data_IF_290234781545
#
_entry.id   IF_290234781545
#
_cell.length_a   1.000
_cell.length_b   1.000
_cell.length_c   1.000
_cell.angle_alpha   90.00
_cell.angle_beta   90.00
_cell.angle_gamma   90.00
#
_symmetry.space_group_name_H-M   'P 1'
#
loop_
_entity.id
_entity.type
_entity.pdbx_description
1 polymer ?
#
# COMPACT_ATOMS: atom_id res chain seq x y z
N UNK A 1 13.40 -7.31 -0.20
CA UNK A 1 12.14 -7.26 1.19
C UNK A 1 13.10 -6.88 2.21
N UNK A 2 12.23 -6.23 3.56
CA UNK A 2 12.71 -5.69 4.50
C UNK A 2 12.04 -7.03 5.83
N UNK A 3 13.13 -7.42 6.51
CA UNK A 3 13.03 -8.32 7.91
C UNK A 3 12.05 -7.16 8.49
N UNK A 4 10.86 -7.83 8.98
CA UNK A 4 9.83 -7.26 9.94
C UNK A 4 9.19 -8.30 10.90
N UNK A 5 8.51 -7.70 12.00
CA UNK A 5 7.63 -8.07 12.96
C UNK A 5 6.55 -8.66 11.95
N UNK A 6 6.04 -7.28 11.24
CA UNK A 6 4.92 -7.26 10.29
C UNK A 6 4.84 -8.23 8.60
N UNK A 7 6.12 -8.70 8.39
CA UNK A 7 6.23 -9.26 7.38
C UNK A 7 5.54 -10.69 7.15
N UNK A 8 4.47 -10.87 5.97
CA UNK A 8 4.16 -11.98 6.10
C UNK A 8 4.66 -12.85 5.20
N UNK A 9 5.70 -14.01 5.68
CA UNK A 9 6.30 -14.94 5.51
C UNK A 9 5.59 -15.64 3.94
N UNK A 10 6.20 -15.81 3.16
CA UNK A 10 5.72 -16.65 2.30
C UNK A 10 5.46 -17.76 2.22
N UNK A 11 4.38 -18.52 1.45
CA UNK A 11 3.93 -19.84 1.70
C UNK A 11 3.49 -19.73 3.11
N UNK A 12 3.06 -19.34 4.22
CA UNK A 12 2.69 -19.18 5.31
C UNK A 12 1.11 -18.72 5.38
N UNK A 13 0.33 -19.51 5.80
CA UNK A 13 -1.05 -19.26 5.95
C UNK A 13 -0.99 -18.17 7.23
N UNK A 14 -1.65 -17.09 6.68
CA UNK A 14 -1.98 -15.93 8.13
C UNK A 14 -3.24 -16.59 8.49
N UNK A 15 -3.73 -15.67 10.22
CA UNK A 15 -4.62 -15.68 10.74
C UNK A 15 -4.63 -14.25 11.14
N UNK A 16 -5.49 -13.41 10.50
CA UNK A 16 -5.69 -12.09 10.88
C UNK A 16 -5.70 -11.95 12.82
N UNK A 17 -7.03 -12.53 13.22
CA UNK A 17 -7.09 -12.64 14.27
C UNK A 17 -6.43 -13.13 15.23
N UNK A 18 -5.18 -13.74 15.10
CA UNK A 18 -3.77 -13.70 15.91
C UNK A 18 -3.09 -12.71 15.76
N UNK A 19 -3.12 -11.28 14.82
CA UNK A 19 -2.48 -10.23 14.52
C UNK A 19 -2.87 -9.41 15.64
N UNK A 20 -2.35 -8.88 16.37
CA UNK A 20 -2.99 -7.38 16.58
C UNK A 20 -3.07 -6.27 15.94
N UNK A 21 -3.96 -5.33 16.40
CA UNK A 21 -4.53 -4.44 15.38
C UNK A 21 -3.75 -2.71 16.37
N UNK A 22 -3.48 -2.67 17.71
CA UNK A 22 -3.08 -1.84 18.40
C UNK A 22 -1.65 -1.78 19.31
N UNK A 23 -0.77 -2.61 18.18
CA UNK A 23 0.26 -3.03 18.74
C UNK A 23 1.00 -1.65 18.26
N UNK A 24 1.98 -0.79 19.53
CA UNK A 24 2.91 0.00 19.31
C UNK A 24 4.43 -0.35 19.25
N UNK A 25 5.45 -1.93 19.49
CA UNK A 25 6.39 -1.73 19.12
C UNK A 25 7.27 -1.35 20.54
N UNK A 26 8.08 -0.59 20.10
CA UNK A 26 8.94 -0.16 20.46
C UNK A 26 8.84 1.26 21.45
N UNK A 27 7.36 1.32 21.56
CA UNK A 27 7.43 3.46 21.06
C UNK A 27 7.01 3.26 22.52
N UNK A 28 7.43 4.08 24.12
CA UNK A 28 6.32 4.10 25.00
C UNK A 28 5.49 5.28 25.13
N UNK A 29 5.98 5.92 24.43
CA UNK A 29 5.01 7.03 23.84
C UNK A 29 5.14 7.65 22.83
N UNK A 30 3.85 8.47 22.03
CA UNK A 30 3.25 8.59 21.19
C UNK A 30 4.09 9.89 20.17
N UNK A 31 4.97 10.59 20.95
CA UNK A 31 5.43 11.59 20.26
C UNK A 31 6.64 11.15 19.84
N UNK A 32 7.83 10.26 20.06
CA UNK A 32 8.76 9.65 20.14
C UNK A 32 8.61 8.99 18.42
N UNK A 33 7.34 7.76 18.79
CA UNK A 33 7.05 7.35 17.26
C UNK A 33 6.22 8.48 16.00
N UNK A 34 6.39 9.98 16.45
CA UNK A 34 6.04 10.89 15.31
C UNK A 34 7.14 11.69 15.13
N UNK A 35 8.15 11.49 16.00
CA UNK A 35 9.43 12.29 15.66
C UNK A 35 10.15 11.08 14.91
N UNK A 36 9.63 9.88 14.94
CA UNK A 36 10.72 9.07 14.15
C UNK A 36 9.75 8.89 13.03
N UNK A 37 8.86 9.02 12.60
CA UNK A 37 7.93 9.26 11.01
C UNK A 37 8.68 10.68 10.65
N UNK A 38 8.93 11.50 11.58
CA UNK A 38 9.61 12.64 10.69
C UNK A 38 10.62 12.46 10.16
N UNK A 39 11.43 11.94 10.99
CA UNK A 39 12.89 11.72 10.67
C UNK A 39 12.88 10.56 9.23
N UNK A 40 12.13 9.64 8.70
CA UNK A 40 11.68 8.78 7.52
C UNK A 40 10.82 10.40 6.67
N UNK A 41 10.31 10.93 6.86
CA UNK A 41 9.81 11.56 5.88
C UNK A 41 10.88 12.87 4.83
N UNK A 42 11.75 13.12 5.67
CA UNK A 42 13.14 13.80 5.14
C UNK A 42 13.88 12.82 4.72
N UNK A 43 14.44 11.85 5.11
CA UNK A 43 15.47 10.45 4.02
C UNK A 43 14.12 10.44 2.93
N UNK A 44 12.47 9.65 3.17
CA UNK A 44 11.91 9.48 2.04
C UNK A 44 12.01 10.86 1.05
N UNK A 45 12.17 11.75 0.90
CA UNK A 45 12.24 12.99 0.66
C UNK A 45 13.48 12.96 -0.49
N UNK A 46 14.47 12.98 0.48
CA UNK A 46 16.12 12.80 0.04
C UNK A 46 16.35 11.60 -1.16
N UNK A 47 15.75 10.33 -0.95
CA UNK A 47 15.27 9.40 -1.80
C UNK A 47 15.13 9.28 -2.98
N UNK A 48 13.51 9.70 -2.69
CA UNK A 48 13.03 10.16 -3.93
C UNK A 48 13.71 10.94 -4.87
N UNK A 49 13.88 11.71 -4.53
CA UNK A 49 14.81 12.87 -5.77
C UNK A 49 15.98 11.97 -6.54
N UNK A 50 16.60 10.75 -5.54
CA UNK A 50 17.90 10.59 -6.49
C UNK A 50 17.26 9.37 -7.17
N UNK A 51 15.69 8.46 -7.04
CA UNK A 51 15.35 7.90 -7.35
C UNK A 51 14.75 8.68 -8.64
N UNK A 52 14.41 9.75 -8.99
CA UNK A 52 13.71 10.34 -10.04
C UNK A 52 14.64 10.65 -10.96
N UNK A 53 15.90 11.22 -10.46
CA UNK A 53 16.88 11.52 -11.12
C UNK A 53 17.80 10.08 -11.95
N UNK A 54 17.92 9.23 -11.08
CA UNK A 54 18.31 8.02 -11.69
C UNK A 54 17.81 7.47 -12.64
N UNK A 55 16.15 7.43 -12.81
CA UNK A 55 15.29 7.19 -13.82
C UNK A 55 15.36 5.59 -14.35
N UNK A 56 16.05 4.83 -13.31
CA UNK A 56 15.94 3.16 -14.01
C UNK A 56 15.23 2.57 -13.27
N UNK A 57 14.58 2.64 -11.90
CA UNK A 57 13.55 1.98 -11.24
C UNK A 57 12.70 2.61 -11.07
N UNK A 58 11.55 1.72 -10.69
CA UNK A 58 10.49 2.40 -9.80
C UNK A 58 10.26 1.40 -8.65
N UNK A 59 8.99 2.59 -7.75
CA UNK A 59 8.64 1.71 -6.25
C UNK A 59 7.02 1.89 -6.58
N UNK A 60 6.64 0.93 -6.50
CA UNK A 60 4.94 0.64 -6.32
C UNK A 60 4.59 0.74 -4.79
N UNK A 61 3.87 1.18 -4.20
CA UNK A 61 3.06 1.19 -2.89
C UNK A 61 1.99 0.44 -2.72
N UNK A 62 0.96 -0.53 -2.45
CA UNK A 62 0.15 -1.12 -2.58
C UNK A 62 -0.73 -1.01 -1.17
N UNK A 63 -1.82 -0.33 -1.05
CA UNK A 63 -2.53 0.00 -0.04
C UNK A 63 -4.08 -0.74 -0.04
N UNK A 64 -3.45 -1.62 0.96
CA UNK A 64 -5.35 -2.04 0.71
C UNK A 64 -5.65 -2.03 2.54
N UNK A 65 -6.95 -1.93 2.97
CA UNK A 65 -7.62 -2.68 3.84
C UNK A 65 -8.92 -2.40 3.87
N UNK A 66 -9.56 -2.22 5.35
CA UNK A 66 -11.09 -2.28 5.14
C UNK A 66 -11.41 -0.83 5.13
N UNK A 67 -12.73 -0.31 4.92
CA UNK A 67 -13.45 0.96 5.40
C UNK A 67 -12.64 1.34 6.54
N UNK A 68 -12.45 2.98 6.44
CA UNK A 68 -12.15 3.77 7.48
C UNK A 68 -10.40 3.05 8.44
N UNK A 69 -9.93 2.12 7.96
CA UNK A 69 -8.48 1.86 8.24
C UNK A 69 -7.68 2.90 8.22
N UNK A 70 -8.04 3.66 7.02
CA UNK A 70 -6.77 5.16 7.16
C UNK A 70 -5.52 4.99 5.80
N UNK A 71 -6.32 4.35 4.88
CA UNK A 71 -5.50 4.36 3.50
C UNK A 71 -5.05 5.75 3.44
N UNK A 72 -6.33 6.96 2.88
CA UNK A 72 -6.18 8.02 2.42
C UNK A 72 -4.96 9.15 3.53
N UNK A 73 -5.42 8.57 5.22
CA UNK A 73 -4.68 9.12 6.11
C UNK A 73 -3.13 9.20 6.12
N UNK A 74 -2.82 7.70 5.66
CA UNK A 74 -1.29 7.19 5.37
C UNK A 74 -0.76 8.07 4.22
N UNK A 75 -1.35 8.21 2.97
CA UNK A 75 -0.68 8.49 1.77
C UNK A 75 -0.98 10.21 2.36
N UNK A 76 -1.64 10.39 2.80
CA UNK A 76 -1.50 12.15 3.14
C UNK A 76 -0.25 12.86 4.34
N UNK A 77 -0.15 11.85 5.48
CA UNK A 77 0.98 11.75 6.17
C UNK A 77 2.37 11.19 5.77
N UNK A 78 2.42 10.50 4.83
CA UNK A 78 4.03 10.05 4.35
C UNK A 78 4.14 10.89 3.44
N UNK A 79 3.45 10.96 2.16
CA UNK A 79 4.19 11.66 1.00
C UNK A 79 3.69 13.53 1.15
N UNK A 80 3.15 14.16 2.56
CA UNK A 80 3.26 15.46 2.29
C UNK A 80 4.52 15.72 1.88
N UNK A 81 5.99 15.94 2.16
CA UNK A 81 6.94 15.92 1.81
C UNK A 81 7.37 15.63 0.79
N UNK A 82 6.96 15.00 0.33
CA UNK A 82 7.84 14.11 -1.05
C UNK A 82 7.37 15.56 -2.52
N UNK A 83 8.34 15.34 -3.73
CA UNK A 83 8.17 16.31 -4.55
C UNK A 83 6.91 15.37 -5.67
N UNK A 84 5.76 16.23 -6.16
CA UNK A 84 4.81 15.75 -6.56
C UNK A 84 5.33 15.47 -7.74
N UNK A 85 6.53 15.78 -8.94
CA UNK A 85 6.44 15.14 -9.89
C UNK A 85 7.22 13.89 -10.29
N UNK A 86 7.53 13.08 -8.84
CA UNK A 86 8.06 11.88 -8.67
C UNK A 86 7.17 11.07 -8.11
N UNK A 87 6.24 11.33 -8.18
CA UNK A 87 4.99 10.61 -6.72
C UNK A 87 3.62 10.07 -7.56
N UNK A 88 3.21 9.66 -7.96
CA UNK A 88 1.34 9.27 -8.59
C UNK A 88 0.99 8.66 -7.35
N UNK A 89 -0.19 9.01 -7.43
CA UNK A 89 -1.33 8.12 -6.46
C UNK A 89 -2.69 7.90 -7.46
N UNK A 90 -2.90 6.48 -7.53
CA UNK A 90 -4.20 5.74 -8.13
C UNK A 90 -5.15 5.12 -6.82
N UNK A 91 -6.01 5.88 -7.07
CA UNK A 91 -7.12 5.20 -6.49
C UNK A 91 -8.02 4.16 -7.40
N UNK A 92 -8.54 2.89 -6.97
CA UNK A 92 -9.52 2.00 -8.17
C UNK A 92 -10.77 2.18 -6.98
N UNK A 93 -11.29 2.53 -7.88
CA UNK A 93 -12.99 2.32 -7.82
C UNK A 93 -13.51 0.96 -8.23
N UNK A 94 -14.83 1.58 -8.28
CA UNK A 94 -15.91 0.24 -8.85
C UNK A 94 -15.38 -0.03 -10.42
N UNK A 95 -15.26 -0.88 -11.05
CA UNK A 95 -14.72 -0.85 -12.22
C UNK A 95 -15.67 -0.49 -13.44
N UNK A 96 -15.10 0.48 -14.68
CA UNK A 96 -16.23 0.77 -15.44
C UNK A 96 -16.58 0.09 -16.65
N UNK A 97 -17.83 0.64 -17.31
CA UNK A 97 -17.57 -0.24 -18.45
C UNK A 97 -16.86 -0.74 -19.09
N UNK A 98 -15.72 0.09 -19.68
CA UNK A 98 -14.70 -0.13 -20.28
C UNK A 98 -13.58 -1.19 -19.75
N UNK A 99 -12.94 -0.46 -18.24
CA UNK A 99 -12.69 -1.45 -17.56
C UNK A 99 -13.22 -3.23 -17.23
N UNK A 100 -14.48 -3.34 -17.06
CA UNK A 100 -14.91 -4.61 -17.57
C UNK A 100 -15.38 -5.45 -18.83
N UNK A 101 -14.73 -4.19 -19.85
CA UNK A 101 -14.69 -5.05 -20.92
C UNK A 101 -13.26 -5.94 -21.54
N UNK A 102 -12.23 -5.56 -20.71
CA UNK A 102 -11.05 -6.13 -20.43
C UNK A 102 -10.75 -7.09 -19.10
N UNK A 103 -9.41 -7.68 -19.63
CA UNK A 103 -8.97 -8.15 -18.13
C UNK A 103 -8.99 -7.33 -17.18
N UNK A 104 -8.64 -7.96 -15.68
CA UNK A 104 -9.01 -6.95 -14.26
C UNK A 104 -7.85 -6.46 -14.41
N UNK A 105 -6.41 -6.73 -14.69
CA UNK A 105 -5.40 -6.80 -14.60
C UNK A 105 -4.95 -5.34 -15.52
N UNK A 106 -5.61 -5.19 -16.54
CA UNK A 106 -5.57 -3.89 -17.32
C UNK A 106 -5.77 -2.50 -17.23
N UNK A 107 -6.55 -2.52 -16.31
CA UNK A 107 -6.69 -1.54 -15.98
C UNK A 107 -5.67 -0.40 -15.16
N UNK A 108 -4.86 -1.68 -13.79
CA UNK A 108 -3.83 -1.84 -12.99
C UNK A 108 -2.67 -1.57 -13.46
N UNK A 109 -2.55 -2.40 -14.49
CA UNK A 109 -1.12 -2.12 -15.06
C UNK A 109 -0.55 -0.99 -15.75
N UNK A 110 -2.02 -0.62 -16.65
CA UNK A 110 -1.80 1.22 -17.02
C UNK A 110 -1.78 2.02 -16.31
N UNK A 111 -1.28 1.79 -14.80
CA UNK A 111 -1.24 2.82 -13.61
C UNK A 111 -0.50 2.29 -12.61
N UNK A 112 0.85 1.22 -13.32
CA UNK A 112 1.98 1.25 -12.94
C UNK A 112 3.05 2.72 -12.66
N UNK A 113 3.88 2.64 -11.92
CA UNK A 113 4.98 3.72 -12.24
C UNK A 113 5.93 3.68 -13.02
N UNK A 114 6.29 4.44 -14.02
CA UNK A 114 7.36 4.80 -14.72
C UNK A 114 8.47 4.75 -14.10
N UNK A 115 9.88 4.67 -15.02
CA UNK A 115 11.11 4.68 -13.78
C UNK A 115 10.79 5.90 -13.58
N UNK A 116 11.98 6.06 -12.43
CA UNK A 116 12.09 7.46 -11.34
C UNK A 116 10.74 7.43 -10.62
N UNK A 117 9.52 6.85 -10.72
CA UNK A 117 8.60 7.04 -10.11
C UNK A 117 8.44 6.28 -9.05
N UNK A 118 7.38 7.20 -7.69
CA UNK A 118 6.84 6.63 -6.78
C UNK A 118 5.32 6.74 -7.16
N UNK A 119 4.99 5.20 -7.59
CA UNK A 119 3.22 4.81 -7.48
C UNK A 119 2.73 4.43 -6.29
N UNK A 120 1.14 4.93 -5.79
CA UNK A 120 0.91 4.87 -5.01
C UNK A 120 -0.34 4.22 -5.49
N UNK A 121 -0.87 2.91 -5.51
CA UNK A 121 -2.03 2.22 -5.08
C UNK A 121 -3.04 2.37 -3.81
N UNK A 122 -3.82 3.34 -4.05
CA UNK A 122 -4.80 3.41 -3.19
C UNK A 122 -6.21 2.29 -3.66
N UNK A 123 -6.37 1.17 -2.77
CA UNK A 123 -6.92 0.22 -3.64
C UNK A 123 -6.26 -0.48 -4.74
N UNK A 124 -6.65 -1.54 -4.90
CA UNK A 124 -5.33 -2.33 -6.38
C UNK A 124 -5.99 -3.28 -6.66
N UNK A 125 -5.30 -4.12 -7.84
CA UNK A 125 -5.82 -5.56 -8.31
C UNK A 125 -6.40 -6.46 -7.15
N UNK A 126 -6.03 -6.47 -5.94
CA UNK A 126 -6.22 -7.24 -5.37
C UNK A 126 -7.87 -7.28 -4.80
N UNK A 127 -8.63 -6.02 -5.04
CA UNK A 127 -10.17 -6.19 -5.03
C UNK A 127 -10.88 -7.05 -5.84
N UNK A 128 -10.07 -7.51 -7.07
CA UNK A 128 -10.75 -8.79 -7.89
C UNK A 128 -10.73 -10.10 -6.90
N UNK A 129 -9.71 -10.26 -6.07
CA UNK A 129 -9.95 -11.34 -5.39
C UNK A 129 -10.46 -11.08 -3.80
N UNK A 130 -10.68 -9.65 -3.34
CA UNK A 130 -11.56 -9.60 -2.21
C UNK A 130 -13.32 -9.13 -2.67
N UNK A 131 -13.41 -7.75 -2.60
CA UNK A 131 -14.87 -7.69 -3.29
C UNK A 131 -15.48 -8.53 -3.96
N UNK A 132 -14.82 -8.95 -5.41
CA UNK A 132 -15.27 -10.24 -6.54
C UNK A 132 -15.89 -11.40 -5.66
N UNK A 133 -15.01 -11.78 -4.48
CA UNK A 133 -14.71 -13.05 -3.89
C UNK A 133 -16.47 -12.85 -2.62
N UNK A 134 -15.78 -12.11 -1.96
CA UNK A 134 -17.03 -12.09 -1.08
C UNK A 134 -18.12 -11.57 -1.28
N UNK A 135 -18.89 -10.54 -2.65
CA UNK A 135 -19.76 -9.63 -2.90
C UNK A 135 -20.27 -11.35 -4.39
N UNK A 136 -19.24 -12.54 -4.45
CA UNK A 136 -19.70 -12.95 -5.45
C UNK A 136 -19.94 -12.73 -7.28
N UNK A 137 -18.97 -11.45 -7.09
CA UNK A 137 -18.82 -11.04 -8.82
C UNK A 137 -19.22 -11.70 -9.80
N UNK A 138 -17.76 -12.93 -9.55
CA UNK A 138 -17.99 -13.79 -10.18
C UNK A 138 -17.70 -15.28 -9.83
N UNK A 139 -17.90 -16.68 -10.33
CA UNK A 139 -17.72 -17.80 -9.96
C UNK A 139 -16.33 -17.97 -8.79
N UNK A 140 -16.17 -18.49 -7.84
CA UNK A 140 -15.20 -19.24 -7.20
C UNK A 140 -13.84 -19.73 -8.19
N UNK A 141 -14.31 -20.49 -9.14
CA UNK A 141 -13.10 -20.72 -10.56
C UNK A 141 -12.25 -20.22 -10.99
N UNK A 142 -13.12 -18.67 -10.92
CA UNK A 142 -12.87 -17.87 -12.06
C UNK A 142 -11.89 -16.82 -10.77
N UNK A 143 -12.47 -16.16 -9.82
CA UNK A 143 -11.12 -15.56 -8.98
C UNK A 143 -10.15 -16.22 -8.31
N UNK A 144 -10.53 -17.63 -8.25
CA UNK A 144 -9.41 -17.96 -7.18
C UNK A 144 -8.15 -18.08 -8.04
N UNK A 145 -8.56 -18.51 -9.41
CA UNK A 145 -7.07 -18.43 -10.44
C UNK A 145 -6.12 -16.87 -10.58
N UNK A 146 -7.34 -16.28 -9.89
CA UNK A 146 -6.44 -14.74 -10.26
C UNK A 146 -5.42 -14.83 -9.05
N UNK A 147 -5.13 -15.49 -8.28
CA UNK A 147 -3.86 -15.23 -7.56
C UNK A 147 -2.73 -15.95 -8.09
N UNK A 148 -2.60 -16.25 -8.94
CA UNK A 148 -1.25 -17.03 -9.58
C UNK A 148 -1.31 -16.06 -10.59
N UNK A 149 -2.20 -15.03 -11.15
CA UNK A 149 -1.83 -13.92 -12.33
C UNK A 149 -1.55 -12.73 -11.51
N UNK A 150 -2.24 -12.65 -10.38
CA UNK A 150 -1.56 -11.46 -9.59
C UNK A 150 -0.20 -11.85 -9.23
N UNK A 151 0.47 -12.94 -9.12
CA UNK A 151 1.60 -13.52 -8.27
C UNK A 151 2.67 -13.27 -9.85
N UNK A 152 2.39 -13.59 -10.88
CA UNK A 152 3.07 -13.59 -11.96
C UNK A 152 3.08 -12.10 -13.05
N UNK A 153 1.84 -11.15 -12.67
CA UNK A 153 1.96 -9.65 -12.87
C UNK A 153 2.62 -8.86 -12.15
N UNK A 154 2.80 -9.39 -10.62
CA UNK A 154 3.74 -8.38 -9.75
C UNK A 154 5.10 -9.08 -9.96
N UNK A 155 5.33 -10.61 -10.21
CA UNK A 155 6.72 -10.98 -10.76
C UNK A 155 7.36 -9.90 -11.94
N UNK A 156 6.33 -9.58 -12.92
CA UNK A 156 6.76 -9.42 -14.38
C UNK A 156 7.19 -7.92 -14.04
N UNK A 157 6.43 -7.57 -13.02
CA UNK A 157 6.80 -5.78 -12.97
C UNK A 157 8.04 -5.73 -11.77
N UNK A 158 8.47 -7.00 -11.02
CA UNK A 158 9.61 -6.88 -10.53
C UNK A 158 11.14 -7.35 -11.02
N UNK A 159 10.94 -8.50 -11.86
CA UNK A 159 11.92 -8.53 -12.80
C UNK A 159 12.34 -7.23 -13.95
N UNK A 160 10.87 -6.43 -13.98
CA UNK A 160 11.62 -5.16 -14.99
C UNK A 160 11.56 -3.74 -14.52
N UNK A 161 12.30 -4.10 -13.48
CA UNK A 161 12.89 -2.98 -12.29
C UNK A 161 11.79 -2.16 -11.53
N UNK A 162 10.45 -2.82 -11.10
CA UNK A 162 9.46 -2.13 -10.29
C UNK A 162 9.52 -2.97 -8.81
N UNK A 163 10.18 -2.00 -7.22
CA UNK A 163 10.31 -2.42 -6.29
C UNK A 163 8.85 -2.52 -5.68
N UNK A 164 8.45 -3.65 -5.39
CA UNK A 164 7.29 -3.73 -4.87
C UNK A 164 6.82 -3.91 -3.45
N UNK A 165 6.20 -3.04 -2.44
CA UNK A 165 5.82 -3.57 -1.05
C UNK A 165 4.42 -3.13 -0.61
N UNK A 166 3.86 -4.11 -0.09
CA UNK A 166 2.16 -4.04 -0.10
C UNK A 166 1.62 -3.83 1.48
N UNK A 167 0.67 -3.44 1.57
CA UNK A 167 0.26 -3.27 3.42
C UNK A 167 -1.05 -3.04 3.05
N UNK A 168 -1.36 -4.08 4.41
CA UNK A 168 -2.40 -4.29 4.52
C UNK A 168 -2.48 -3.64 6.46
N UNK A 169 -3.79 -2.51 5.92
CA UNK A 169 -3.92 -2.01 7.15
C UNK A 169 -4.90 -2.46 7.79
N UNK A 170 -4.26 -3.00 9.25
CA UNK A 170 -5.36 -3.89 10.06
C UNK A 170 -5.89 -3.04 10.81
N UNK A 171 -7.04 -2.88 11.42
CA UNK A 171 -8.05 -2.35 12.02
C UNK A 171 -8.37 -3.41 13.10
N UNK A 172 -8.87 -3.11 14.42
CA UNK A 172 -10.18 -3.91 15.09
C UNK A 172 -11.33 -3.49 14.11
N UNK A 173 -12.52 -4.15 14.37
CA UNK A 173 -13.73 -4.05 13.93
C UNK A 173 -14.79 -2.73 14.76
N UNK A 174 -13.87 -3.31 16.28
CA UNK A 174 -14.33 -2.07 17.60
C UNK A 174 -13.71 -0.40 17.17
N UNK A 175 -12.24 -0.47 16.31
CA UNK A 175 -11.57 0.74 15.82
C UNK A 175 -12.85 1.12 14.92
N UNK A 176 -13.06 0.27 13.41
CA UNK A 176 -13.99 0.64 12.20
C UNK A 176 -14.84 1.11 13.00
N UNK A 177 -15.79 0.74 13.94
CA UNK A 177 -17.02 1.08 13.99
C UNK A 177 -16.97 2.75 14.75
N UNK A 178 -15.84 2.98 15.85
CA UNK A 178 -15.50 4.06 16.45
C UNK A 178 -14.97 4.96 14.80
N UNK A 179 -13.89 5.04 14.48
CA UNK A 179 -14.27 5.56 13.08
C UNK A 179 -15.01 6.40 12.20
N UNK A 180 -15.81 5.27 12.28
CA UNK A 180 -17.20 5.18 11.73
C UNK A 180 -18.58 6.04 12.25
N UNK A 181 -18.68 6.30 13.24
CA UNK A 181 -19.66 6.90 13.94
C UNK A 181 -18.85 8.32 14.46
N UNK A 182 -17.31 9.15 14.29
CA UNK A 182 -16.53 9.98 14.40
C UNK A 182 -16.89 10.85 12.95
N UNK A 183 -17.08 10.08 11.61
CA UNK A 183 -16.86 10.51 10.64
C UNK A 183 -18.42 10.88 10.56
N UNK A 184 -19.18 10.26 10.80
CA UNK A 184 -20.69 10.90 11.05
C UNK A 184 -21.20 12.14 11.75
N UNK A 185 -20.18 11.91 12.82
CA UNK A 185 -20.45 13.13 13.96
C UNK A 185 -19.59 14.34 13.11
N UNK A 186 -18.95 14.40 12.53
CA UNK A 186 -17.97 15.37 11.90
C UNK A 186 -18.39 15.72 10.15
N UNK A 187 -19.05 17.02 10.44
CA UNK A 187 -19.43 17.78 9.28
C UNK A 187 -18.63 17.97 8.28
N UNK A 188 -17.30 17.92 8.89
CA UNK A 188 -16.28 18.10 7.25
C UNK A 188 -15.68 16.82 7.01
N UNK A 189 -16.25 15.47 7.40
CA UNK A 189 -16.06 14.29 7.08
C UNK A 189 -16.80 13.19 6.31
N UNK A 190 -18.20 13.92 7.05
CA UNK A 190 -18.95 13.34 6.14
C UNK A 190 -19.39 12.80 4.50
N UNK A 191 -19.04 13.90 3.62
CA UNK A 191 -18.86 13.72 2.39
C UNK A 191 -17.77 12.13 2.05
N UNK A 192 -17.10 11.85 2.85
CA UNK A 192 -16.04 10.23 2.96
C UNK A 192 -17.01 9.44 3.60
N UNK A 193 -18.43 9.41 3.68
CA UNK A 193 -19.27 8.43 4.36
C UNK A 193 -19.79 7.70 2.87
N UNK A 194 -20.03 6.63 2.88
CA UNK A 194 -21.14 5.74 2.20
C UNK A 194 -21.84 5.02 2.81
N UNK A 195 -23.11 4.95 2.97
CA UNK A 195 -24.18 3.99 3.26
C UNK A 195 -23.47 2.28 3.35
N UNK A 196 -23.57 2.01 1.56
CA UNK A 196 -22.79 1.06 1.94
C UNK A 196 -21.48 0.48 2.58
N UNK A 197 -20.90 0.97 3.29
CA UNK A 197 -19.73 1.00 3.97
C UNK A 197 -21.11 0.16 5.27
N UNK A 198 -21.79 0.25 6.05
CA UNK A 198 -22.43 -0.31 7.07
C UNK A 198 -22.81 -1.70 6.77
N UNK A 199 -23.90 -1.86 5.46
CA UNK A 199 -23.61 -2.84 4.49
C UNK A 199 -22.33 -3.80 4.84
N UNK A 200 -21.47 -3.11 4.45
CA UNK A 200 -19.62 -4.05 4.09
C UNK A 200 -19.27 -4.76 5.63
N UNK A 201 -19.36 -3.69 6.73
CA UNK A 201 -19.17 -4.11 8.19
C UNK A 201 -20.12 -5.21 8.44
N UNK A 202 -21.48 -5.85 7.54
CA UNK A 202 -21.94 -6.67 8.37
C UNK A 202 -20.88 -8.18 7.63
N UNK A 203 -20.44 -7.58 6.59
CA UNK A 203 -19.60 -9.50 5.75
C UNK A 203 -18.13 -8.98 6.59
N UNK A 204 -17.89 -8.71 7.79
CA UNK A 204 -16.23 -8.51 8.22
C UNK A 204 -15.46 -9.79 7.90
N UNK A 205 -16.21 -10.61 8.46
CA UNK A 205 -15.47 -12.06 8.54
C UNK A 205 -15.35 -12.83 7.57
N UNK A 206 -16.50 -12.43 6.00
CA UNK A 206 -15.68 -12.78 4.99
C UNK A 206 -14.90 -11.76 4.51
N UNK A 207 -14.65 -10.39 4.43
CA UNK A 207 -13.77 -9.37 4.39
C UNK A 207 -12.31 -10.35 5.02
N UNK A 208 -12.41 -10.46 6.03
CA UNK A 208 -11.08 -10.97 6.82
C UNK A 208 -10.66 -12.30 6.28
N UNK A 209 -11.47 -13.64 5.85
CA UNK A 209 -10.82 -14.74 5.22
C UNK A 209 -10.01 -14.24 3.56
N UNK A 210 -11.11 -13.46 3.54
CA UNK A 210 -10.47 -13.12 1.86
C UNK A 210 -9.25 -12.13 1.91
N UNK A 211 -9.21 -11.58 2.86
CA UNK A 211 -7.77 -11.15 3.17
C UNK A 211 -6.70 -12.13 3.58
N UNK A 212 -7.16 -12.81 4.83
CA UNK A 212 -5.96 -14.08 4.70
C UNK A 212 -5.60 -14.23 3.86
N UNK A 213 -6.55 -15.04 2.71
CA UNK A 213 -6.28 -15.48 1.67
C UNK A 213 -5.30 -15.09 0.67
N UNK A 214 -5.45 -13.87 0.37
CA UNK A 214 -4.95 -12.82 -0.44
C UNK A 214 -3.55 -12.66 -0.12
N UNK A 215 -3.47 -12.54 1.10
CA UNK A 215 -1.66 -12.55 2.03
C UNK A 215 -1.27 -13.46 2.42
N UNK A 216 -1.77 -14.59 2.45
CA UNK A 216 -1.10 -16.05 2.54
C UNK A 216 -0.58 -16.38 0.87
N UNK A 217 -1.61 -16.26 -0.16
CA UNK A 217 -1.28 -16.58 -1.80
C UNK A 217 0.01 -15.64 -2.45
N UNK A 218 -0.44 -14.28 -1.96
CA UNK A 218 0.55 -13.46 -2.90
C UNK A 218 1.46 -12.76 -2.03
N UNK A 219 2.02 -13.63 -0.74
CA UNK A 219 2.80 -12.63 -0.63
C UNK A 219 4.39 -13.58 -0.64
N UNK A 220 5.37 -12.63 -1.55
CA UNK A 220 6.47 -13.35 -2.03
C UNK A 220 7.88 -12.55 -1.68
N UNK A 221 8.91 -13.37 -2.55
CA UNK A 221 9.90 -12.14 -2.14
C UNK A 221 10.10 -11.07 -2.56
N UNK A 222 9.93 -11.03 -4.18
CA UNK A 222 9.82 -9.91 -5.26
C UNK A 222 8.43 -8.62 -4.55
N UNK A 223 7.82 -9.63 -3.97
CA UNK A 223 6.43 -8.37 -3.53
C UNK A 223 6.03 -8.89 -2.39
N UNK A 224 6.87 -8.59 -0.97
CA UNK A 224 6.29 -9.15 -0.10
C UNK A 224 4.92 -8.10 0.47
N UNK A 225 4.30 -8.56 1.77
CA UNK A 225 2.95 -7.97 2.45
C UNK A 225 3.69 -7.72 3.40
N UNK A 226 3.06 -6.79 4.36
CA UNK A 226 3.38 -6.32 5.26
C UNK A 226 1.77 -5.81 6.19
N UNK A 227 1.65 -7.06 7.04
CA UNK A 227 0.05 -6.41 8.19
C UNK A 227 0.36 -5.87 9.07
N UNK A 228 -0.08 -4.35 8.57
CA UNK A 228 0.58 -2.95 9.51
C UNK A 228 -0.82 -2.81 10.64
N UNK A 229 -0.22 -3.20 12.14
CA UNK A 229 -1.50 -2.80 13.01
C UNK A 229 -1.85 -1.16 12.86
N UNK A 230 -3.38 -0.98 12.64
CA UNK A 230 -3.84 0.38 12.49
C UNK A 230 -4.55 1.01 13.46
N UNK A 231 -5.05 0.78 14.66
CA UNK A 231 -5.89 1.50 14.94
C UNK A 231 -5.09 2.53 15.71
N UNK A 232 -3.90 2.81 16.25
CA UNK A 232 -3.14 3.61 16.23
C UNK A 232 -2.35 4.41 14.79
N UNK A 233 -3.54 5.08 14.75
CA UNK A 233 -3.00 5.81 13.59
C UNK A 233 -1.47 6.72 13.33
N UNK A 234 -0.78 7.13 14.65
CA UNK A 234 0.82 7.44 14.51
C UNK A 234 1.54 6.47 14.34
N UNK A 235 1.17 5.30 14.74
CA UNK A 235 2.46 3.98 14.80
C UNK A 235 2.06 3.33 13.71
N UNK A 236 0.78 3.29 12.73
CA UNK A 236 0.53 2.60 11.39
C UNK A 236 1.77 3.64 10.53
N UNK A 237 1.56 5.01 10.87
CA UNK A 237 2.60 5.91 9.65
C UNK A 237 3.81 5.62 10.30
N UNK A 238 4.50 5.60 11.41
CA UNK A 238 5.96 4.91 11.48
C UNK A 238 5.83 3.68 10.91
N UNK A 239 5.31 2.59 10.95
CA UNK A 239 5.41 1.67 10.27
C UNK A 239 5.67 1.17 9.09
N UNK A 240 4.69 1.99 8.34
CA UNK A 240 4.70 2.12 7.37
C UNK A 240 6.37 2.66 6.71
N UNK A 241 5.84 4.42 6.93
CA UNK A 241 7.31 4.93 6.99
C UNK A 241 8.13 4.37 6.90
N UNK A 242 8.90 3.49 7.69
CA UNK A 242 10.08 2.50 8.43
C UNK A 242 10.21 2.02 7.13
N UNK A 243 9.35 0.81 6.46
CA UNK A 243 9.52 -0.05 5.76
C UNK A 243 9.64 0.58 4.37
N UNK A 244 8.90 1.59 3.82
CA UNK A 244 9.25 2.43 2.68
C UNK A 244 10.64 2.72 2.77
N UNK A 245 10.98 3.54 3.81
CA UNK A 245 12.56 4.19 3.70
C UNK A 245 13.50 3.09 3.65
N UNK A 246 13.08 1.99 4.62
CA UNK A 246 14.57 0.91 4.74
C UNK A 246 14.30 -0.06 3.15
N UNK A 247 13.01 -0.18 2.40
CA UNK A 247 13.32 0.04 0.69
C UNK A 247 13.94 0.53 -0.05
N UNK A 248 13.44 1.60 0.04
CA UNK A 248 14.11 2.73 -0.95
C UNK A 248 15.70 2.94 -0.66
N UNK A 249 16.39 2.75 0.81
CA UNK A 249 17.60 2.73 0.94
C UNK A 249 18.41 1.48 0.11
N UNK A 250 17.50 0.20 0.44
CA UNK A 250 17.97 -1.16 -0.19
C UNK A 250 18.00 -1.10 -2.02
N UNK A 251 17.46 -0.40 -2.10
CA UNK A 251 17.12 -0.11 -4.39
C UNK A 251 18.54 0.61 -4.42
N UNK A 252 19.67 0.89 -3.37
CA UNK A 252 21.39 1.25 -4.17
C UNK A 252 21.16 1.99 -5.17
N UNK A 253 19.95 3.47 -4.84
CA UNK A 253 19.71 4.64 -5.72
C UNK A 253 21.11 5.47 -5.97
N UNK A 254 21.69 5.96 -6.77
CA UNK A 254 22.44 6.76 -7.14
C UNK A 254 22.24 7.36 -8.20
N UNK A 255 22.62 8.80 -8.21
CA UNK A 255 22.42 10.15 -9.12
C UNK A 255 23.06 9.33 -10.59
N UNK A 256 22.80 10.18 -11.54
CA UNK A 256 23.66 10.02 -12.84
C UNK A 256 24.79 10.36 -13.19
N UNK A 257 25.49 9.67 -13.90
CA UNK A 257 26.80 9.66 -14.34
C UNK A 257 26.70 11.69 -14.30
N UNK A 258 27.95 12.44 -13.67
CA UNK A 258 27.82 13.39 -14.45
C UNK A 258 28.27 13.76 -15.83
N UNK A 259 27.51 14.87 -16.71
CA UNK A 259 28.07 15.36 -18.33
C UNK A 259 29.75 15.59 -18.00
N UNK A 260 30.73 14.61 -18.69
CA UNK A 260 31.96 15.13 -19.02
C UNK A 260 32.14 16.56 -19.37
N UNK A 261 32.88 17.31 -18.59
CA UNK A 261 33.14 19.05 -19.12
C UNK A 261 32.58 19.89 -18.83
N UNK A 262 31.55 19.45 -17.34
CA UNK A 262 30.83 20.42 -16.64
C UNK A 262 31.54 21.71 -15.86
N UNK A 263 32.84 21.29 -15.37
CA UNK A 263 33.85 21.78 -14.59
C UNK A 263 34.12 22.91 -15.77
N UNK A 264 34.55 22.88 -16.43
CA UNK A 264 34.87 23.96 -18.03
C UNK A 264 33.56 25.09 -18.64
N UNK A 265 32.61 24.64 -18.45
CA UNK A 265 31.78 25.54 -18.65
C UNK A 265 31.26 26.76 -17.68
N UNK A 266 31.58 28.28 -19.03
CA UNK A 266 31.36 29.49 -17.97
C UNK A 266 30.32 29.82 -18.49
N UNK A 267 29.45 30.32 -17.56
CA UNK A 267 27.83 31.16 -17.88
C UNK A 267 28.06 32.39 -18.00
#
# INVERSE_FOLDING_TARGET
MIDSPYLVKSGKRIRLSKIPTDDTGRFKDKQAGRDATESNLHTLDDRQEVLYAQSKYALLIVLQAMDAAGKDGTIESIFSGVNPQGCQVTSFKAPSHLELAHDYLWRVHNACPARGMIGIFNRSHYEDVLVARVKKLVPKSVWSKRYDHINDFERTLADEGTTIIKFYLHISKEEQNERMKARLADRTKRWKFNPADIIEGKRWDDYMAAYEDALSACSTKHAPWYVVPADHKWYRNWVVSDIIVRTIKKMDLKYPDEIEGLDQIKL
#
